data_IF_011159816139
#
_entry.id   IF_011159816139
#
_cell.length_a   1.000
_cell.length_b   1.000
_cell.length_c   1.000
_cell.angle_alpha   90.00
_cell.angle_beta   90.00
_cell.angle_gamma   90.00
#
_symmetry.space_group_name_H-M   'P 1'
#
loop_
_entity.id
_entity.type
_entity.pdbx_description
1 polymer ?
#
# COMPACT_ATOMS: atom_id res chain seq x y z
N UNK A 1 -12.17 -0.96 -19.39
CA UNK A 1 -13.36 -1.77 -18.59
C UNK A 1 -13.80 -2.93 -19.38
N UNK A 2 -14.36 -3.04 -20.41
CA UNK A 2 -14.25 -4.29 -21.94
C UNK A 2 -13.47 -5.46 -21.19
N UNK A 3 -12.30 -5.19 -21.34
CA UNK A 3 -11.24 -6.86 -20.85
C UNK A 3 -10.64 -6.65 -19.53
N UNK A 4 -11.30 -6.14 -19.02
CA UNK A 4 -11.31 -6.51 -17.24
C UNK A 4 -12.03 -7.49 -16.86
N UNK A 5 -13.03 -7.87 -17.40
CA UNK A 5 -14.36 -8.29 -16.98
C UNK A 5 -14.39 -9.88 -17.39
N UNK A 6 -13.04 -10.21 -17.68
CA UNK A 6 -12.97 -11.99 -18.09
C UNK A 6 -13.30 -12.64 -16.90
N UNK A 7 -13.52 -13.77 -16.68
CA UNK A 7 -13.32 -14.83 -15.80
C UNK A 7 -12.25 -14.96 -15.25
N UNK A 8 -12.62 -14.82 -13.90
CA UNK A 8 -11.47 -15.11 -12.45
C UNK A 8 -11.76 -16.38 -12.23
N UNK A 9 -10.25 -16.65 -11.67
CA UNK A 9 -10.52 -18.16 -10.39
C UNK A 9 -10.27 -17.79 -9.42
N UNK A 10 -10.44 -18.62 -8.10
CA UNK A 10 -10.59 -17.88 -6.61
C UNK A 10 -10.12 -19.49 -5.73
N UNK A 11 -10.24 -20.78 -6.98
CA UNK A 11 -10.06 -22.11 -6.15
C UNK A 11 -8.95 -22.52 -5.78
N UNK A 12 -9.08 -23.02 -4.84
CA UNK A 12 -7.52 -23.48 -4.18
C UNK A 12 -7.05 -24.79 -5.18
N UNK A 13 -5.48 -24.71 -5.06
CA UNK A 13 -5.05 -25.71 -6.18
C UNK A 13 -4.79 -25.33 -7.34
N UNK A 14 -5.22 -24.11 -8.21
CA UNK A 14 -4.57 -23.36 -9.10
C UNK A 14 -3.05 -23.40 -9.51
N UNK A 15 -2.89 -23.83 -10.76
CA UNK A 15 -1.37 -22.62 -10.69
C UNK A 15 -2.07 -21.43 -11.63
N UNK A 16 -1.62 -20.12 -10.65
CA UNK A 16 -1.62 -19.19 -11.13
C UNK A 16 -0.58 -18.95 -12.00
N UNK A 17 0.55 -19.30 -12.65
CA UNK A 17 1.20 -18.62 -14.13
C UNK A 17 0.07 -19.14 -14.89
N UNK A 18 -0.14 -20.65 -14.77
CA UNK A 18 -1.48 -20.94 -16.31
C UNK A 18 -2.32 -20.43 -16.35
N UNK A 19 -2.86 -19.95 -15.39
CA UNK A 19 -4.34 -18.70 -15.81
C UNK A 19 -3.93 -17.56 -15.46
N UNK A 20 -2.85 -17.09 -15.59
CA UNK A 20 -2.35 -15.71 -15.86
C UNK A 20 -1.96 -15.41 -17.41
N UNK A 21 -1.49 -16.59 -18.27
CA UNK A 21 -1.55 -17.02 -19.71
C UNK A 21 -3.06 -16.75 -19.67
N UNK A 22 -4.10 -18.11 -19.45
CA UNK A 22 -5.65 -18.01 -20.09
C UNK A 22 -5.66 -16.64 -20.12
N UNK A 23 -5.76 -15.94 -18.82
CA UNK A 23 -6.28 -14.39 -18.75
C UNK A 23 -6.28 -13.73 -19.57
N UNK A 24 -5.19 -13.54 -20.20
CA UNK A 24 -4.21 -12.75 -21.46
C UNK A 24 -4.48 -13.70 -22.72
N UNK A 25 -4.89 -14.66 -22.89
CA UNK A 25 -5.57 -15.64 -24.21
C UNK A 25 -6.79 -15.29 -24.24
N UNK A 26 -7.75 -15.04 -23.30
CA UNK A 26 -8.95 -14.60 -23.26
C UNK A 26 -9.50 -13.17 -23.91
N UNK A 27 -8.07 -12.03 -23.58
CA UNK A 27 -8.17 -10.83 -24.34
C UNK A 27 -7.76 -11.08 -25.36
N UNK A 28 -6.67 -11.54 -25.62
CA UNK A 28 -6.26 -12.07 -26.87
C UNK A 28 -8.13 -11.91 -28.10
N UNK A 29 -8.17 -13.05 -27.77
CA UNK A 29 -9.18 -13.72 -28.24
C UNK A 29 -10.29 -13.36 -28.19
N UNK A 30 -10.97 -12.95 -27.63
CA UNK A 30 -12.06 -11.72 -27.08
C UNK A 30 -11.86 -10.36 -27.89
N UNK A 31 -11.15 -9.66 -27.99
CA UNK A 31 -10.17 -8.56 -28.36
C UNK A 31 -10.22 -8.84 -30.04
N UNK A 32 -9.80 -10.16 -30.34
CA UNK A 32 -9.50 -10.31 -32.02
C UNK A 32 -10.93 -10.19 -32.80
N UNK A 33 -11.74 -11.16 -31.80
CA UNK A 33 -13.04 -11.56 -32.15
C UNK A 33 -14.09 -10.48 -32.49
N UNK A 34 -14.12 -9.27 -31.36
CA UNK A 34 -15.08 -8.24 -31.37
C UNK A 34 -14.89 -7.32 -31.74
N UNK A 35 -13.62 -6.49 -31.76
CA UNK A 35 -13.12 -5.64 -32.18
C UNK A 35 -12.48 -5.63 -33.91
N UNK A 36 -11.49 -7.21 -34.12
CA UNK A 36 -11.06 -7.02 -35.41
C UNK A 36 -11.69 -7.74 -36.34
N UNK A 37 -12.71 -8.56 -35.88
CA UNK A 37 -13.56 -9.61 -36.51
C UNK A 37 -12.72 -10.70 -36.93
N UNK A 38 -11.31 -11.15 -36.19
CA UNK A 38 -10.38 -12.29 -36.40
C UNK A 38 -11.04 -13.59 -35.41
N UNK A 39 -10.62 -14.26 -35.72
CA UNK A 39 -10.38 -15.54 -35.01
C UNK A 39 -9.15 -15.83 -34.78
N UNK A 40 -8.33 -15.27 -33.99
CA UNK A 40 -6.94 -15.57 -33.66
C UNK A 40 -6.52 -16.71 -32.48
N UNK A 41 -7.90 -17.41 -32.21
CA UNK A 41 -7.38 -18.92 -31.18
C UNK A 41 -6.68 -19.65 -31.54
N UNK A 42 -6.77 -20.25 -33.16
CA UNK A 42 -6.24 -21.20 -33.73
C UNK A 42 -4.50 -20.74 -33.53
N UNK A 43 -4.24 -19.60 -33.58
CA UNK A 43 -3.02 -19.10 -33.54
C UNK A 43 -2.07 -19.39 -32.77
N UNK A 44 -2.64 -19.66 -31.32
CA UNK A 44 -1.91 -19.71 -30.32
C UNK A 44 -1.38 -20.99 -30.26
N UNK A 45 -1.40 -21.98 -30.47
CA UNK A 45 -0.55 -23.64 -31.01
C UNK A 45 0.19 -23.90 -32.17
N UNK A 46 -0.42 -22.99 -32.77
CA UNK A 46 0.62 -23.20 -33.98
C UNK A 46 0.21 -22.10 -35.17
N UNK A 47 1.16 -22.13 -36.07
CA UNK A 47 0.35 -20.99 -37.60
C UNK A 47 -1.18 -21.24 -38.28
N UNK A 48 -2.00 -20.42 -38.27
CA UNK A 48 -3.10 -20.56 -38.80
C UNK A 48 -3.17 -21.32 -39.98
N UNK A 49 -4.60 -22.11 -40.16
CA UNK A 49 -4.22 -23.26 -41.09
C UNK A 49 -4.43 -22.59 -42.83
N UNK A 50 -5.87 -21.70 -42.65
CA UNK A 50 -5.79 -20.70 -43.49
C UNK A 50 -6.05 -19.23 -43.88
N UNK A 51 -5.81 -18.61 -42.24
CA UNK A 51 -5.66 -17.26 -42.71
C UNK A 51 -4.19 -16.82 -42.62
N UNK A 52 -3.96 -15.93 -42.98
CA UNK A 52 -2.37 -15.61 -42.97
C UNK A 52 -1.71 -14.86 -41.06
N UNK A 53 -2.11 -15.79 -40.14
CA UNK A 53 -2.01 -15.07 -39.11
C UNK A 53 -0.83 -16.54 -38.70
N UNK A 54 0.76 -16.12 -38.55
CA UNK A 54 1.20 -16.63 -37.31
C UNK A 54 0.86 -16.74 -36.28
N UNK A 55 1.46 -18.09 -35.45
CA UNK A 55 1.64 -18.77 -33.87
C UNK A 55 2.46 -17.06 -33.59
N UNK A 56 3.51 -16.18 -33.67
CA UNK A 56 4.20 -15.16 -33.31
C UNK A 56 3.11 -13.86 -33.32
N UNK A 57 2.31 -13.63 -34.58
CA UNK A 57 1.51 -12.66 -34.73
C UNK A 57 0.76 -12.83 -33.25
N UNK A 58 -0.33 -14.34 -32.86
CA UNK A 58 -0.94 -13.99 -31.60
C UNK A 58 0.00 -13.78 -30.70
N UNK A 59 1.08 -14.32 -30.11
CA UNK A 59 1.77 -13.38 -28.92
C UNK A 59 2.15 -12.29 -28.96
N UNK A 60 2.20 -11.63 -30.72
CA UNK A 60 2.53 -9.95 -30.20
C UNK A 60 1.41 -9.18 -30.22
N UNK A 61 0.04 -9.72 -30.41
CA UNK A 61 -1.08 -9.01 -29.54
C UNK A 61 -1.62 -9.37 -28.38
N UNK A 62 -1.03 -10.77 -27.61
CA UNK A 62 -0.87 -11.14 -26.51
C UNK A 62 0.24 -10.51 -25.76
N UNK A 63 1.47 -9.58 -25.96
CA UNK A 63 2.14 -8.89 -25.39
C UNK A 63 1.33 -7.53 -24.72
N UNK A 64 0.25 -7.34 -25.50
CA UNK A 64 -0.22 -5.88 -25.21
C UNK A 64 -0.75 -6.14 -23.64
N UNK A 65 -1.45 -7.35 -23.45
CA UNK A 65 -2.43 -7.43 -22.29
C UNK A 65 -1.22 -8.72 -21.37
N UNK A 66 -0.36 -8.85 -21.55
CA UNK A 66 0.84 -9.58 -20.74
C UNK A 66 1.23 -8.55 -19.70
N UNK A 67 0.84 -7.11 -19.99
CA UNK A 67 1.44 -6.25 -19.24
C UNK A 67 0.81 -5.67 -17.91
N UNK A 68 -0.17 -6.78 -17.29
CA UNK A 68 -0.87 -6.45 -16.30
C UNK A 68 -0.84 -6.87 -14.97
N UNK A 69 -0.66 -5.74 -13.49
CA UNK A 69 -0.55 -6.88 -12.71
C UNK A 69 -1.10 -7.61 -11.69
N UNK A 70 -1.76 -8.66 -12.73
CA UNK A 70 -2.65 -9.74 -12.40
C UNK A 70 -1.76 -10.95 -12.69
N UNK A 71 -1.87 -11.71 -11.61
CA UNK A 71 -0.91 -12.94 -10.93
C UNK A 71 -1.60 -14.57 -11.13
N UNK A 72 -2.55 -14.09 -12.29
CA UNK A 72 -3.23 -15.68 -12.42
C UNK A 72 -4.48 -15.95 -11.00
N UNK A 73 -4.66 -15.45 -10.09
CA UNK A 73 -5.39 -15.42 -9.20
C UNK A 73 -6.53 -14.14 -8.92
N UNK A 74 -7.94 -14.48 -8.87
CA UNK A 74 -8.40 -13.57 -8.50
C UNK A 74 -9.00 -13.35 -7.16
N UNK A 75 -9.72 -12.17 -6.36
CA UNK A 75 -10.25 -11.61 -5.29
C UNK A 75 -11.14 -12.61 -5.02
N UNK A 76 -11.32 -13.35 -4.18
CA UNK A 76 -12.46 -14.04 -3.74
C UNK A 76 -14.20 -12.96 -2.93
N UNK A 77 -13.36 -11.96 -2.19
CA UNK A 77 -14.53 -11.14 -1.67
C UNK A 77 -13.84 -9.94 -2.53
N UNK A 78 -15.06 -8.93 -3.53
CA UNK A 78 -15.06 -7.38 -4.33
C UNK A 78 -14.16 -7.78 -5.43
N UNK A 79 -13.40 -6.59 -5.79
CA UNK A 79 -13.08 -6.25 -6.57
C UNK A 79 -11.89 -6.46 -6.56
N UNK A 80 -10.91 -7.12 -7.93
CA UNK A 80 -9.68 -7.64 -7.60
C UNK A 80 -8.80 -6.60 -8.74
N UNK A 81 -7.66 -6.56 -8.07
CA UNK A 81 -6.47 -5.38 -8.30
C UNK A 81 -6.08 -5.49 -9.70
N UNK A 82 -5.66 -4.32 -9.99
CA UNK A 82 -5.39 -3.34 -9.77
C UNK A 82 -7.09 -2.36 -9.82
N UNK A 83 -6.92 -1.10 -8.76
CA UNK A 83 -8.22 -0.58 -8.59
C UNK A 83 -7.95 1.14 -8.74
N UNK A 84 -9.27 1.65 -9.43
CA UNK A 84 -9.03 2.93 -9.32
C UNK A 84 -10.41 3.87 -8.49
N UNK A 85 -10.01 4.97 -7.82
CA UNK A 85 -11.65 5.42 -7.41
C UNK A 85 -12.23 6.18 -8.57
N UNK A 86 -13.10 6.17 -8.13
CA UNK A 86 -14.30 6.36 -8.99
C UNK A 86 -15.53 7.61 -8.49
N UNK A 87 -15.42 8.21 -7.71
CA UNK A 87 -15.88 9.17 -6.90
C UNK A 87 -16.89 9.72 -8.04
N UNK A 88 -18.49 9.59 -7.20
CA UNK A 88 -19.37 10.00 -7.87
C UNK A 88 -19.92 11.40 -8.17
N UNK A 89 -20.61 11.76 -9.07
CA UNK A 89 -20.90 13.39 -9.06
C UNK A 89 -21.05 14.10 -8.22
N UNK A 90 -21.62 13.88 -6.90
CA UNK A 90 -21.88 14.51 -5.44
C UNK A 90 -20.27 14.69 -5.01
N UNK A 91 -19.88 13.23 -4.98
CA UNK A 91 -18.29 13.08 -4.64
C UNK A 91 -17.32 14.17 -5.14
N UNK A 92 -17.64 14.38 -6.27
CA UNK A 92 -16.57 15.38 -6.74
C UNK A 92 -16.96 16.49 -6.64
N UNK A 93 -18.33 17.17 -6.40
CA UNK A 93 -19.17 18.47 -6.19
C UNK A 93 -18.18 18.52 -4.27
N UNK A 94 -18.67 18.06 -3.69
CA UNK A 94 -18.31 17.90 -2.63
C UNK A 94 -16.83 17.93 -1.94
N UNK A 95 -15.54 17.19 -2.99
CA UNK A 95 -14.34 17.60 -3.43
C UNK A 95 -14.01 18.18 -3.40
N UNK A 96 -14.15 18.87 -4.46
CA UNK A 96 -14.00 20.62 -5.25
C UNK A 96 -14.43 21.61 -4.07
N UNK A 97 -15.04 21.45 -3.38
CA UNK A 97 -15.98 22.58 -2.57
C UNK A 97 -14.85 22.08 -1.53
N UNK A 98 -14.47 21.40 -0.95
CA UNK A 98 -12.72 21.40 0.18
C UNK A 98 -11.89 21.64 -0.23
N UNK A 99 -11.10 21.40 -1.32
CA UNK A 99 -10.36 21.69 -2.50
C UNK A 99 -9.99 22.97 -2.45
N UNK A 100 -11.56 23.76 -2.67
CA UNK A 100 -11.21 25.47 -2.79
C UNK A 100 -11.42 25.75 -1.35
N UNK A 101 -12.04 25.40 -0.36
CA UNK A 101 -11.82 25.78 0.81
C UNK A 101 -10.05 25.90 1.42
N UNK A 102 -9.45 24.86 1.15
CA UNK A 102 -8.08 24.09 1.72
C UNK A 102 -7.43 25.16 1.16
N UNK A 103 -7.82 25.44 -0.33
CA UNK A 103 -6.64 26.60 -1.07
C UNK A 103 -6.45 27.97 -0.74
N UNK A 104 -7.60 27.93 0.39
CA UNK A 104 -8.62 29.22 0.53
C UNK A 104 -7.18 29.52 1.59
N UNK A 105 -7.47 29.05 2.91
CA UNK A 105 -6.59 28.64 3.67
C UNK A 105 -4.96 28.64 3.84
N UNK A 106 -4.71 27.81 2.96
CA UNK A 106 -3.57 27.69 2.57
C UNK A 106 -3.14 29.56 1.92
N UNK A 107 -3.91 29.75 0.77
CA UNK A 107 -3.17 31.25 0.68
C UNK A 107 -3.20 31.99 1.61
N UNK A 108 -4.00 31.74 2.46
CA UNK A 108 -4.00 32.68 3.86
C UNK A 108 -2.76 32.88 4.54
N UNK A 109 -2.05 31.82 4.38
CA UNK A 109 -0.90 31.21 5.60
C UNK A 109 -0.12 31.89 4.77
N UNK A 110 0.08 31.46 3.61
CA UNK A 110 1.38 31.99 2.39
C UNK A 110 1.46 33.57 2.35
N UNK A 111 0.39 34.33 2.52
CA UNK A 111 0.02 35.24 2.21
C UNK A 111 1.01 36.17 3.68
N UNK A 112 1.03 35.47 4.93
CA UNK A 112 1.40 35.24 6.15
C UNK A 112 2.61 34.93 6.36
N UNK A 113 3.40 34.22 5.41
CA UNK A 113 4.21 32.92 5.71
C UNK A 113 5.69 33.68 6.51
N UNK A 114 5.87 35.37 5.79
CA UNK A 114 7.19 35.77 6.55
C UNK A 114 7.36 35.87 8.43
N UNK A 115 5.57 36.36 8.60
CA UNK A 115 5.57 37.13 9.54
C UNK A 115 5.68 36.04 10.83
N UNK A 116 4.67 34.46 10.08
CA UNK A 116 4.80 33.55 11.03
C UNK A 116 6.11 32.72 11.47
N UNK A 117 6.92 33.01 10.38
CA UNK A 117 8.37 32.33 10.37
C UNK A 117 9.12 33.50 11.28
N UNK A 118 9.05 34.52 10.89
CA UNK A 118 9.66 35.83 11.83
C UNK A 118 8.82 35.53 13.90
N UNK A 119 7.70 35.18 13.41
CA UNK A 119 7.28 35.07 14.82
C UNK A 119 7.23 33.39 15.96
N UNK A 120 7.76 32.62 14.61
CA UNK A 120 7.74 31.13 14.98
C UNK A 120 9.64 31.01 15.53
N UNK A 121 10.24 31.62 14.80
CA UNK A 121 11.83 32.14 15.17
C UNK A 121 12.07 32.53 16.76
N UNK A 122 11.24 33.71 17.39
CA UNK A 122 10.92 34.65 18.24
C UNK A 122 11.10 32.94 19.42
N UNK A 123 9.74 32.50 18.93
CA UNK A 123 9.24 31.55 20.20
C UNK A 123 10.16 30.58 20.00
N UNK A 124 10.97 30.13 19.28
CA UNK A 124 11.68 28.64 19.00
C UNK A 124 13.12 28.99 20.28
N UNK A 125 13.56 30.63 20.86
CA UNK A 125 14.05 30.12 21.71
C UNK A 125 13.20 30.26 23.54
N UNK A 126 12.30 29.68 23.18
CA UNK A 126 11.02 29.52 24.43
C UNK A 126 10.59 28.22 24.44
N UNK A 127 11.16 27.05 23.47
CA UNK A 127 10.69 25.72 23.01
C UNK A 127 10.39 25.01 24.43
N UNK A 128 9.39 24.57 24.78
CA UNK A 128 9.00 23.46 25.68
C UNK A 128 9.81 22.28 25.66
N UNK A 129 10.02 21.56 26.99
CA UNK A 129 10.52 20.09 26.75
C UNK A 129 9.42 19.24 26.94
N UNK A 130 9.16 18.71 25.93
CA UNK A 130 7.50 18.15 25.15
C UNK A 130 8.10 17.22 24.39
N UNK A 131 7.75 16.06 24.59
CA UNK A 131 7.65 15.14 23.27
C UNK A 131 6.32 15.28 22.97
N UNK A 132 6.06 15.60 21.44
CA UNK A 132 4.74 15.99 20.46
C UNK A 132 4.80 15.67 19.42
N UNK A 133 3.63 15.05 19.11
CA UNK A 133 2.85 14.87 17.80
C UNK A 133 1.81 15.49 17.60
N UNK A 134 1.48 16.10 15.92
CA UNK A 134 0.43 16.87 15.20
C UNK A 134 -0.76 16.23 15.86
N UNK A 135 -2.10 17.21 16.06
CA UNK A 135 -3.22 16.48 16.62
C UNK A 135 -3.84 15.63 15.92
N UNK A 136 -3.01 16.13 14.25
CA UNK A 136 -3.80 15.02 13.42
C UNK A 136 -2.98 13.51 13.11
N UNK A 137 -2.29 13.47 14.75
CA UNK A 137 -1.59 12.31 14.71
C UNK A 137 -2.48 11.58 15.70
N UNK A 138 -3.17 12.33 16.31
CA UNK A 138 -3.51 12.26 17.90
C UNK A 138 -4.97 11.64 17.77
N UNK A 139 -5.82 12.09 16.99
CA UNK A 139 -7.44 11.71 16.72
C UNK A 139 -7.15 10.57 16.23
N UNK A 140 -7.30 9.17 17.00
CA UNK A 140 -7.81 7.63 16.27
C UNK A 140 -6.70 6.61 16.87
N UNK A 141 -7.53 5.96 17.88
CA UNK A 141 -7.00 4.70 18.41
C UNK A 141 -5.43 4.36 18.77
N UNK A 142 -4.90 5.24 19.29
CA UNK A 142 -3.58 5.45 20.29
C UNK A 142 -3.45 4.41 21.24
N UNK A 143 -2.96 3.08 21.65
CA UNK A 143 -2.64 2.58 22.58
C UNK A 143 -1.36 3.63 22.41
N UNK A 144 -0.93 4.01 23.89
CA UNK A 144 0.28 4.56 24.11
C UNK A 144 0.98 3.91 25.63
N UNK A 145 2.47 3.27 25.41
CA UNK A 145 3.12 2.85 26.54
C UNK A 145 4.21 3.96 26.36
N UNK A 146 3.78 5.06 27.10
CA UNK A 146 4.94 6.07 27.67
C UNK A 146 5.06 5.86 29.07
N UNK A 147 6.01 6.05 30.17
CA UNK A 147 7.49 5.65 29.02
C UNK A 147 7.64 4.56 28.76
N UNK A 148 8.76 4.40 27.53
CA UNK A 148 9.20 2.73 27.23
C UNK A 148 8.73 1.64 27.96
N UNK A 149 8.07 0.23 27.69
CA UNK A 149 7.92 -0.77 29.05
C UNK A 149 9.18 -2.11 28.28
N UNK A 150 9.99 -2.16 29.18
CA UNK A 150 10.72 -4.10 29.25
C UNK A 150 9.90 -4.75 29.49
N UNK A 151 10.05 -5.85 28.32
CA UNK A 151 9.49 -7.09 27.79
C UNK A 151 10.36 -7.90 27.56
N UNK A 152 10.13 -9.09 28.72
CA UNK A 152 11.02 -10.33 29.31
C UNK A 152 10.49 -11.26 28.46
N UNK A 153 9.36 -11.48 27.18
CA UNK A 153 8.50 -12.17 27.23
C UNK A 153 7.35 -12.28 27.56
N UNK A 154 6.68 -11.29 28.50
CA UNK A 154 5.56 -11.06 28.82
C UNK A 154 4.99 -10.14 27.20
N UNK A 155 3.67 -9.78 27.70
CA UNK A 155 2.50 -9.36 26.09
C UNK A 155 1.45 -8.97 26.80
N UNK A 156 0.85 -8.08 26.36
CA UNK A 156 -0.21 -6.55 26.64
C UNK A 156 -1.08 -6.93 25.42
N UNK A 157 -2.75 -7.37 25.95
CA UNK A 157 -3.32 -7.09 25.32
C UNK A 157 -3.93 -5.68 25.01
N UNK A 158 -4.04 -5.36 23.80
CA UNK A 158 -4.57 -3.89 23.87
C UNK A 158 -5.99 -4.00 23.90
N UNK A 159 -7.10 -2.64 24.36
CA UNK A 159 -8.45 -2.59 24.02
C UNK A 159 -9.15 -2.83 23.02
N UNK A 160 -10.07 -3.93 23.06
CA UNK A 160 -10.91 -4.87 22.22
C UNK A 160 -11.76 -3.15 21.00
N UNK A 161 -11.79 -2.15 21.06
CA UNK A 161 -11.73 -1.08 19.74
C UNK A 161 -10.46 -0.79 19.05
N UNK A 162 -9.28 -1.29 19.29
CA UNK A 162 -8.31 -0.62 18.39
C UNK A 162 -7.93 -2.24 17.56
N UNK A 163 -7.03 -1.38 16.51
CA UNK A 163 -6.37 -2.42 15.58
C UNK A 163 -6.82 -3.53 15.02
N UNK A 164 -8.88 -3.09 15.16
CA UNK A 164 -9.57 -4.76 14.45
C UNK A 164 -9.54 -5.06 13.01
N UNK A 165 -8.27 -4.37 12.50
CA UNK A 165 -7.89 -4.43 11.06
C UNK A 165 -8.52 -5.61 10.16
N UNK A 166 -8.72 -6.10 9.11
CA UNK A 166 -9.08 -6.96 8.29
C UNK A 166 -7.62 -6.63 6.74
N UNK A 167 -7.75 -7.70 5.95
CA UNK A 167 -6.54 -7.71 4.86
C UNK A 167 -6.77 -6.76 3.46
N UNK A 168 -8.44 -5.71 3.83
CA UNK A 168 -8.64 -4.78 2.97
C UNK A 168 -8.54 -3.63 3.89
N UNK A 169 -8.44 -3.82 5.44
CA UNK A 169 -8.32 -2.25 5.55
C UNK A 169 -7.14 -1.37 5.77
N UNK A 170 -7.17 -0.54 5.11
CA UNK A 170 -5.69 0.74 5.31
C UNK A 170 -5.29 1.01 6.86
N UNK A 171 -4.08 1.18 6.89
CA UNK A 171 -3.64 1.12 8.28
C UNK A 171 -2.38 1.54 8.18
N UNK A 172 -1.61 1.90 9.57
CA UNK A 172 -0.39 2.33 9.69
C UNK A 172 -0.17 1.76 11.14
N UNK A 173 1.28 1.49 11.45
CA UNK A 173 1.22 1.25 13.15
C UNK A 173 2.72 2.00 12.99
N UNK A 174 3.29 2.09 14.04
CA UNK A 174 4.64 2.89 14.46
C UNK A 174 4.87 2.12 15.99
N UNK A 175 6.29 2.32 16.36
CA UNK A 175 6.50 1.45 17.72
C UNK A 175 8.29 2.04 17.74
N UNK A 176 8.91 2.54 18.88
CA UNK A 176 10.29 2.50 19.18
C UNK A 176 10.17 1.13 19.57
N UNK A 177 11.45 0.43 19.57
CA UNK A 177 11.66 -0.66 19.38
C UNK A 177 13.38 -0.83 19.14
N UNK A 178 13.91 -1.21 20.60
CA UNK A 178 15.09 -1.69 21.22
C UNK A 178 15.03 -3.48 21.67
N UNK A 179 15.15 -4.22 20.79
CA UNK A 179 15.09 -5.65 20.92
C UNK A 179 14.90 -6.59 20.15
N UNK A 180 13.95 -7.63 20.44
CA UNK A 180 13.80 -9.01 19.06
C UNK A 180 12.17 -9.04 19.29
N UNK A 181 11.51 -9.97 18.39
CA UNK A 181 10.25 -10.79 18.86
C UNK A 181 9.04 -10.22 17.98
N UNK A 182 7.80 -10.44 18.41
CA UNK A 182 6.76 -9.88 18.07
C UNK A 182 6.27 -8.86 18.60
N UNK A 183 6.36 -7.48 18.24
CA UNK A 183 6.17 -5.85 18.78
C UNK A 183 4.77 -5.63 18.97
N UNK A 184 4.15 -6.52 18.09
CA UNK A 184 2.36 -6.04 18.00
C UNK A 184 2.02 -7.14 16.87
N UNK A 185 0.59 -8.15 17.31
CA UNK A 185 -0.09 -9.27 16.35
C UNK A 185 -1.17 -8.74 16.35
N UNK A 186 -1.94 -9.10 15.75
CA UNK A 186 -3.43 -10.13 16.21
C UNK A 186 -3.71 -11.50 15.23
N UNK A 187 -3.00 -12.23 16.33
CA UNK A 187 -2.93 -13.58 15.74
C UNK A 187 -3.62 -14.93 16.33
N UNK A 188 -4.42 -15.77 15.53
CA UNK A 188 -4.94 -17.11 15.85
C UNK A 188 -3.74 -18.05 16.38
N UNK A 189 -4.30 -18.71 17.49
CA UNK A 189 -3.56 -19.58 18.49
C UNK A 189 -2.60 -19.42 18.89
N UNK A 190 -1.85 -17.83 18.87
CA UNK A 190 -0.37 -17.57 19.83
C UNK A 190 0.50 -18.39 19.32
N UNK A 191 0.52 -18.56 17.40
CA UNK A 191 1.67 -19.20 16.99
C UNK A 191 2.13 -18.61 15.95
N UNK A 192 3.16 -18.86 14.82
CA UNK A 192 3.91 -18.21 14.09
C UNK A 192 3.31 -18.18 12.59
N UNK A 193 2.08 -19.37 12.53
CA UNK A 193 1.72 -19.89 11.31
C UNK A 193 0.22 -19.18 11.49
N UNK A 194 -0.14 -18.37 13.03
CA UNK A 194 -1.55 -18.14 12.91
C UNK A 194 -2.31 -17.04 12.04
N UNK A 195 -3.31 -16.97 11.83
CA UNK A 195 -4.11 -16.44 11.47
C UNK A 195 -3.95 -15.05 11.73
N UNK A 196 -4.00 -13.92 11.00
CA UNK A 196 -4.17 -12.37 11.41
C UNK A 196 -2.60 -11.30 10.80
N UNK A 197 -2.64 -10.98 11.63
CA UNK A 197 -1.13 -9.61 11.06
C UNK A 197 -0.35 -9.60 11.84
N UNK A 198 0.95 -9.12 11.93
CA UNK A 198 1.91 -8.83 12.94
C UNK A 198 3.27 -7.76 12.45
N UNK A 199 3.49 -7.41 13.33
CA UNK A 199 4.92 -6.49 13.10
C UNK A 199 5.84 -7.27 13.88
N UNK A 200 7.16 -7.52 13.31
CA UNK A 200 8.34 -8.65 14.13
C UNK A 200 9.44 -7.75 14.13
N UNK A 201 10.46 -8.17 15.10
CA UNK A 201 11.60 -7.89 14.49
C UNK A 201 12.19 -9.07 15.19
N UNK A 202 13.04 -10.00 14.17
CA UNK A 202 13.83 -11.10 13.93
C UNK A 202 15.02 -11.05 12.77
N UNK A 203 16.24 -11.66 13.56
CA UNK A 203 17.57 -11.52 12.95
C UNK A 203 18.14 -10.03 13.00
N UNK A 204 17.62 -9.15 13.91
CA UNK A 204 17.29 -7.88 13.67
C UNK A 204 16.83 -7.31 12.39
N UNK A 205 16.22 -7.85 11.43
CA UNK A 205 15.47 -7.48 10.32
C UNK A 205 13.88 -7.27 10.93
N UNK A 206 13.51 -6.14 10.63
CA UNK A 206 12.32 -5.72 10.70
C UNK A 206 11.47 -6.60 9.72
N UNK A 207 10.19 -7.48 9.92
CA UNK A 207 9.58 -8.20 9.21
C UNK A 207 7.47 -7.55 9.59
N UNK A 208 6.58 -7.32 8.34
CA UNK A 208 5.51 -7.12 8.59
C UNK A 208 5.08 -8.34 7.57
N UNK A 209 3.46 -9.13 8.20
CA UNK A 209 3.08 -9.99 7.36
C UNK A 209 1.63 -9.90 7.89
N UNK A 210 0.70 -10.54 6.94
CA UNK A 210 -0.65 -10.27 6.82
C UNK A 210 -0.77 -11.98 6.56
N UNK A 211 -1.46 -13.12 7.15
CA UNK A 211 -1.40 -14.50 7.07
C UNK A 211 -2.95 -14.57 6.90
N UNK A 212 -4.00 -15.55 6.09
CA UNK A 212 -4.91 -16.12 6.14
C UNK A 212 -4.38 -17.43 5.94
N UNK A 213 -3.70 -17.94 5.51
CA UNK A 213 -3.91 -19.06 5.73
C UNK A 213 -1.82 -19.17 5.25
N UNK A 214 -1.15 -19.60 6.12
CA UNK A 214 0.38 -19.95 6.15
C UNK A 214 1.10 -20.83 4.56
N UNK A 215 0.48 -21.47 4.33
CA UNK A 215 1.32 -22.34 3.48
C UNK A 215 1.18 -21.40 2.11
N UNK A 216 0.07 -20.65 1.44
CA UNK A 216 -0.81 -19.95 0.16
C UNK A 216 -1.59 -18.76 0.11
N UNK A 217 -1.64 -18.84 1.52
CA UNK A 217 -2.48 -16.84 1.35
C UNK A 217 -2.07 -16.06 2.44
N UNK A 218 -0.80 -15.64 1.97
CA UNK A 218 -0.37 -14.80 3.29
C UNK A 218 0.26 -13.68 2.37
N UNK A 219 0.66 -12.65 2.94
CA UNK A 219 1.90 -11.41 2.24
C UNK A 219 2.64 -11.26 3.56
N UNK A 220 4.01 -11.03 3.26
CA UNK A 220 4.91 -11.27 3.77
C UNK A 220 5.91 -10.06 3.43
N UNK A 221 6.55 -8.93 4.07
CA UNK A 221 7.93 -8.12 3.23
C UNK A 221 8.61 -7.96 4.90
N UNK A 222 9.92 -7.81 4.33
CA UNK A 222 10.94 -7.89 5.52
C UNK A 222 11.99 -6.74 4.72
N UNK A 223 12.58 -6.24 6.11
CA UNK A 223 13.56 -5.03 5.36
C UNK A 223 15.33 -5.70 4.87
N UNK A 224 15.79 -5.31 4.17
CA UNK A 224 16.94 -6.38 3.64
C UNK A 224 18.10 -5.92 4.81
N UNK A 225 17.87 -4.76 5.35
CA UNK A 225 19.15 -4.21 6.51
C UNK A 225 18.52 -4.38 7.72
N UNK A 226 19.40 -4.95 8.63
CA UNK A 226 18.93 -5.09 9.46
C UNK A 226 19.46 -4.18 10.43
N UNK A 227 18.40 -3.89 11.77
CA UNK A 227 18.97 -2.60 12.57
C UNK A 227 19.93 -2.47 13.37
N UNK A 228 20.34 -1.55 13.59
CA UNK A 228 21.48 -1.07 14.05
C UNK A 228 21.68 -2.00 15.81
N UNK A 229 22.28 -2.39 16.00
CA UNK A 229 22.73 -3.33 17.16
C UNK A 229 22.41 -1.85 18.63
N UNK A 230 22.40 -1.99 19.76
CA UNK A 230 22.61 -1.08 20.87
C UNK A 230 21.74 -0.05 20.73
N UNK A 231 20.79 0.22 20.45
CA UNK A 231 20.02 1.35 20.24
C UNK A 231 18.43 0.89 20.11
N UNK A 232 17.82 2.34 20.26
CA UNK A 232 16.24 1.87 19.92
C UNK A 232 16.69 2.25 18.97
N UNK A 233 15.46 2.00 17.97
CA UNK A 233 15.15 2.44 16.54
C UNK A 233 13.39 2.58 16.33
N UNK A 234 12.76 3.52 15.68
CA UNK A 234 11.62 3.45 15.38
C UNK A 234 11.50 3.36 14.40
N UNK A 235 10.38 1.70 14.07
CA UNK A 235 9.64 1.29 13.23
C UNK A 235 8.69 1.52 13.27
N UNK A 236 8.18 2.09 11.71
CA UNK A 236 6.84 2.07 11.27
C UNK A 236 6.24 1.22 9.86
N UNK A 237 4.86 0.68 9.86
CA UNK A 237 4.66 0.00 8.15
C UNK A 237 3.47 1.03 8.33
N UNK A 238 3.18 1.20 6.62
CA UNK A 238 1.68 1.33 6.40
C UNK A 238 1.34 0.58 5.26
N UNK A 239 -0.03 0.49 5.04
CA UNK A 239 -0.59 -0.88 4.54
C UNK A 239 -1.99 -0.28 3.97
N UNK A 240 -2.06 -0.58 2.65
CA UNK A 240 -3.02 0.42 1.67
C UNK A 240 -5.01 -0.11 1.63
N UNK A 241 -4.45 -1.52 2.23
CA UNK A 241 -5.63 -2.63 1.92
C UNK A 241 -5.55 -3.49 0.59
N UNK A 242 -4.13 -3.11 -0.12
CA UNK A 242 -4.17 -3.59 -1.45
C UNK A 242 -4.54 -5.00 -1.60
N UNK A 243 -4.11 -5.57 -0.38
CA UNK A 243 -3.88 -7.40 -0.23
C UNK A 243 -2.56 -7.89 -1.11
N UNK A 244 -2.03 -6.41 -1.53
CA UNK A 244 -0.52 -6.78 -2.24
C UNK A 244 0.59 -6.44 -1.93
N UNK A 245 2.01 -6.96 -1.65
CA UNK A 245 3.06 -6.28 -0.95
C UNK A 245 3.55 -4.91 -1.32
N UNK A 246 2.99 -4.53 -2.33
CA UNK A 246 2.86 -3.25 -2.86
C UNK A 246 2.47 -1.89 -2.32
N UNK A 247 1.41 -3.01 -1.76
CA UNK A 247 0.87 -1.58 -0.60
C UNK A 247 1.59 -1.61 0.53
N UNK A 248 2.25 -2.31 1.04
CA UNK A 248 2.99 -2.25 1.92
C UNK A 248 4.49 -1.61 2.06
N UNK A 249 4.82 -0.13 2.93
CA UNK A 249 5.94 0.19 3.17
C UNK A 249 6.68 -0.18 4.65
N UNK A 250 7.52 0.12 4.85
CA UNK A 250 7.81 -0.30 6.09
C UNK A 250 9.63 0.69 6.29
N UNK A 251 9.37 1.57 7.55
CA UNK A 251 10.38 2.37 7.65
C UNK A 251 11.14 2.18 8.63
N UNK A 252 12.58 3.01 8.84
CA UNK A 252 13.20 2.35 10.04
C UNK A 252 14.19 3.82 10.02
N UNK A 253 13.37 4.43 11.55
CA UNK A 253 13.94 5.94 11.61
C UNK A 253 13.80 6.74 10.94
N UNK A 254 12.63 7.11 10.49
CA UNK A 254 11.77 7.81 9.80
C UNK A 254 11.92 7.75 8.06
N UNK A 255 12.68 6.69 8.16
CA UNK A 255 12.62 6.47 6.67
C UNK A 255 12.83 5.45 6.30
N UNK A 256 11.97 5.49 4.51
CA UNK A 256 11.37 4.44 4.07
C UNK A 256 12.52 3.37 3.78
N UNK A 257 12.44 1.78 4.01
CA UNK A 257 13.52 0.98 4.30
C UNK A 257 13.32 -0.20 2.94
N UNK A 258 14.61 0.02 2.09
CA UNK A 258 14.08 -1.44 1.45
C UNK A 258 13.76 -2.20 1.97
N UNK A 259 12.78 -3.40 1.60
CA UNK A 259 12.51 -4.42 1.68
C UNK A 259 12.50 -5.72 0.84
N UNK A 260 12.37 -6.89 0.56
CA UNK A 260 12.13 -7.83 0.26
C UNK A 260 10.49 -8.57 0.01
N UNK A 261 9.92 -9.17 -1.10
CA UNK A 261 8.69 -9.30 -1.02
C UNK A 261 9.00 -10.87 -0.48
N UNK A 262 8.43 -12.04 0.91
CA UNK A 262 8.52 -13.15 1.05
C UNK A 262 7.51 -13.96 0.30
N UNK A 263 6.21 -13.52 0.55
CA UNK A 263 5.13 -13.90 0.11
C UNK A 263 4.17 -12.79 -0.43
N UNK A 264 3.55 -12.82 -1.39
CA UNK A 264 2.68 -11.77 -2.15
C UNK A 264 0.92 -12.30 -3.11
N UNK A 265 0.59 -13.82 -1.82
CA UNK A 265 -0.87 -14.69 -1.80
C UNK A 265 -1.79 -14.20 -1.51
N UNK A 266 -1.84 -13.17 -0.63
CA UNK A 266 -2.88 -13.06 0.06
C UNK A 266 -4.06 -12.34 -0.66
N UNK A 267 -5.33 -13.79 -0.16
CA UNK A 267 -6.73 -13.20 -0.88
C UNK A 267 -7.97 -13.59 -0.40
N UNK A 268 -8.38 -14.01 1.15
CA UNK A 268 -9.28 -14.47 1.95
C UNK A 268 -8.96 -13.77 2.99
N UNK A 269 -9.91 -12.76 3.32
CA UNK A 269 -10.00 -11.66 4.53
C UNK A 269 -10.31 -13.01 5.90
N UNK A 270 -9.92 -11.98 6.93
CA UNK A 270 -10.28 -12.76 8.39
C UNK A 270 -11.71 -13.19 8.64
N UNK A 271 -12.56 -12.32 8.39
CA UNK A 271 -13.72 -12.61 8.48
C UNK A 271 -14.25 -13.55 7.69
N UNK A 272 -14.66 -14.77 7.95
CA UNK A 272 -15.37 -16.00 6.95
C UNK A 272 -16.54 -15.67 7.31
N UNK A 273 -17.36 -15.67 6.28
CA UNK A 273 -19.08 -15.59 5.82
C UNK A 273 -20.09 -15.20 7.00
N UNK A 274 -19.70 -13.91 7.49
CA UNK A 274 -20.68 -13.41 8.32
C UNK A 274 -19.84 -13.20 9.63
N UNK A 275 -19.19 -14.74 10.11
CA UNK A 275 -17.74 -14.24 11.08
C UNK A 275 -17.55 -13.25 11.67
N UNK A 276 -17.19 -12.66 12.93
CA UNK A 276 -16.05 -11.70 13.80
C UNK A 276 -14.82 -12.49 14.22
N UNK A 277 -13.64 -12.32 13.14
CA UNK A 277 -12.31 -12.59 14.00
C UNK A 277 -12.40 -11.89 15.39
N UNK A 278 -12.47 -12.69 16.06
CA UNK A 278 -12.33 -12.31 17.50
C UNK A 278 -11.16 -12.54 18.54
N UNK A 279 -9.73 -12.48 17.39
CA UNK A 279 -8.82 -12.36 18.31
C UNK A 279 -8.38 -11.05 18.59
N UNK A 280 -7.47 -10.46 19.62
CA UNK A 280 -7.34 -9.37 20.26
C UNK A 280 -5.95 -8.90 20.07
N UNK A 281 -5.86 -7.95 19.61
CA UNK A 281 -4.18 -6.89 19.36
C UNK A 281 -3.56 -7.19 20.94
N UNK A 282 -2.45 -7.75 20.36
CA UNK A 282 -1.49 -8.00 21.63
C UNK A 282 0.10 -7.22 21.30
N UNK A 283 0.65 -6.69 22.36
CA UNK A 283 1.99 -6.35 22.11
C UNK A 283 2.97 -7.36 23.41
N UNK A 284 3.84 -7.31 22.61
CA UNK A 284 5.03 -8.02 22.84
C UNK A 284 4.70 -9.64 22.68
N UNK A 285 3.84 -10.19 21.58
CA UNK A 285 3.55 -11.22 21.84
C UNK A 285 2.26 -12.18 20.95
N UNK A 286 1.93 -13.09 21.08
CA UNK A 286 0.78 -13.52 20.26
C UNK A 286 1.32 -14.66 18.62
N UNK A 287 2.48 -14.88 18.84
CA UNK A 287 3.60 -15.52 17.69
C UNK A 287 3.94 -16.64 18.09
N UNK A 288 3.30 -16.86 19.07
CA UNK A 288 3.88 -18.31 19.72
C UNK A 288 5.22 -18.02 20.83
N UNK A 289 5.73 -19.21 21.94
CA UNK A 289 6.35 -18.68 23.22
C UNK A 289 8.03 -18.80 22.61
N UNK A 290 8.80 -19.33 21.62
CA UNK A 290 9.53 -18.42 21.29
C UNK A 290 10.05 -17.03 20.16
N UNK A 291 9.20 -16.60 19.71
CA UNK A 291 8.78 -14.73 19.25
C UNK A 291 8.36 -14.12 20.44
N UNK A 292 8.21 -14.18 21.60
CA UNK A 292 7.65 -13.10 22.29
C UNK A 292 8.83 -11.86 22.31
N UNK A 293 8.23 -10.81 22.61
CA UNK A 293 9.45 -9.94 22.78
C UNK A 293 10.04 -9.56 23.80
N UNK A 294 11.48 -9.68 23.37
CA UNK A 294 12.86 -9.24 24.07
C UNK A 294 13.63 -8.10 24.00
N UNK A 295 12.91 -7.21 25.13
CA UNK A 295 14.13 -5.43 24.99
C UNK A 295 12.87 -4.95 25.35
N UNK A 296 12.71 -3.33 24.98
CA UNK A 296 12.04 -2.37 25.30
C UNK A 296 11.28 -2.33 23.62
N UNK A 297 10.04 -1.83 24.26
CA UNK A 297 9.05 -1.34 23.32
C UNK A 297 8.20 0.47 23.93
N UNK A 298 8.57 1.03 22.98
CA UNK A 298 7.90 2.55 23.24
C UNK A 298 6.54 3.15 22.37
N UNK A 299 6.21 3.81 23.09
CA UNK A 299 5.05 4.67 22.09
C UNK A 299 4.56 4.14 20.61
N UNK A 300 4.03 2.83 20.77
CA UNK A 300 3.38 2.31 19.85
C UNK A 300 1.91 2.80 19.72
N UNK A 301 1.90 3.21 18.04
CA UNK A 301 0.66 3.99 17.83
C UNK A 301 -0.19 2.87 16.34
N UNK A 302 -1.44 2.94 16.56
CA UNK A 302 -1.76 2.26 15.94
C UNK A 302 -2.65 3.78 14.93
N UNK A 303 -3.27 3.82 13.39
CA UNK A 303 -3.80 4.32 12.82
C UNK A 303 -4.55 3.58 12.24
N UNK A 304 -6.38 3.80 11.99
CA UNK A 304 -7.30 3.42 10.82
C UNK A 304 -6.74 4.29 9.43
N UNK A 305 -5.65 4.69 9.26
CA UNK A 305 -5.30 5.84 7.85
C UNK A 305 -3.79 5.44 7.64
N UNK A 306 -3.49 5.59 6.27
CA UNK A 306 -2.36 5.47 5.28
C UNK A 306 -1.24 7.06 5.74
N UNK A 307 -0.28 6.87 6.86
CA UNK A 307 0.46 7.56 7.29
C UNK A 307 1.08 8.28 6.16
N UNK A 308 1.52 9.12 5.74
CA UNK A 308 2.79 10.20 4.99
C UNK A 308 3.87 9.83 5.25
N UNK A 309 5.22 10.29 4.21
CA UNK A 309 6.55 10.01 5.11
C UNK A 309 6.60 10.89 5.65
N UNK A 310 6.47 12.05 5.73
CA UNK A 310 6.44 13.14 6.57
C UNK A 310 6.24 13.28 8.11
N UNK A 311 4.99 11.84 8.08
CA UNK A 311 4.43 12.47 9.03
C UNK A 311 4.94 11.02 10.18
N UNK A 312 5.58 9.86 9.38
CA UNK A 312 6.32 9.01 9.85
C UNK A 312 8.01 9.43 10.35
N UNK A 313 7.98 10.35 9.64
CA UNK A 313 9.00 11.35 10.20
C UNK A 313 9.53 12.17 11.04
N UNK A 314 8.24 12.52 11.52
CA UNK A 314 8.12 13.11 12.94
C UNK A 314 7.55 12.33 13.92
N UNK A 315 7.25 10.96 14.04
CA UNK A 315 7.18 10.29 14.61
C UNK A 315 8.21 9.81 14.80
N UNK A 316 9.40 9.70 14.32
CA UNK A 316 10.98 9.06 14.44
C UNK A 316 11.53 10.23 14.99
N UNK A 317 11.09 11.29 15.07
CA UNK A 317 12.56 12.24 15.62
C UNK A 317 12.73 12.17 17.17
N UNK A 318 11.65 11.48 18.45
CA UNK A 318 12.08 10.92 19.42
C UNK A 318 12.53 11.82 20.75
N UNK A 319 13.34 12.77 20.36
CA UNK A 319 13.63 13.66 20.96
C UNK A 319 12.46 15.20 21.65
N UNK A 320 12.26 15.48 23.05
CA UNK A 320 12.18 16.37 23.24
C UNK A 320 12.36 17.52 22.11
N UNK A 321 11.36 18.59 21.92
CA UNK A 321 11.33 20.33 21.00
C UNK A 321 12.88 20.90 21.50
N UNK A 322 12.54 21.05 23.00
CA UNK A 322 13.68 22.02 23.30
C UNK A 322 15.10 21.11 22.72
N UNK A 323 15.43 20.09 22.56
CA UNK A 323 16.72 19.13 22.40
C UNK A 323 16.78 19.71 20.50
N UNK A 324 15.95 20.40 20.10
CA UNK A 324 15.85 20.76 18.57
C UNK A 324 16.26 22.60 18.97
N UNK A 325 16.88 23.04 19.99
CA UNK A 325 16.64 24.14 19.76
C UNK A 325 18.43 24.32 19.36
N UNK A 326 18.52 25.28 18.48
CA UNK A 326 19.88 26.08 18.25
C UNK A 326 20.55 24.93 17.12
N UNK A 327 20.08 23.79 16.73
CA UNK A 327 20.65 22.82 15.91
C UNK A 327 20.49 22.79 14.18
N UNK A 328 20.69 22.41 13.69
CA UNK A 328 20.93 22.50 12.14
C UNK A 328 20.06 20.91 12.17
N UNK A 329 18.59 21.33 12.04
CA UNK A 329 17.70 20.26 12.30
C UNK A 329 17.62 19.58 10.35
N UNK A 330 16.92 18.38 10.53
CA UNK A 330 16.74 17.11 10.00
C UNK A 330 15.06 18.24 9.26
N UNK A 331 14.71 17.80 7.68
CA UNK A 331 13.41 18.58 7.58
C UNK A 331 11.81 17.41 8.38
N UNK A 332 12.34 16.56 9.11
CA UNK A 332 11.41 16.13 9.82
C UNK A 332 10.87 17.25 11.21
N UNK A 333 12.29 17.02 11.80
CA UNK A 333 12.57 18.07 12.99
C UNK A 333 12.31 19.49 12.61
N UNK A 334 12.82 19.88 11.87
CA UNK A 334 12.12 21.39 11.48
C UNK A 334 10.89 21.46 11.02
N UNK A 335 9.60 20.26 10.68
CA UNK A 335 8.34 20.43 10.84
C UNK A 335 7.60 19.99 11.66
N UNK A 336 8.31 19.17 12.62
CA UNK A 336 7.68 19.16 13.81
C UNK A 336 7.77 20.47 14.65
N UNK A 337 8.82 21.31 14.83
CA UNK A 337 9.01 22.66 15.86
C UNK A 337 7.98 23.50 14.66
N UNK A 338 7.90 23.29 13.40
CA UNK A 338 6.81 24.15 12.56
C UNK A 338 5.12 24.05 13.24
N UNK A 339 4.60 22.94 12.95
CA UNK A 339 3.59 22.03 13.37
C UNK A 339 3.28 22.49 14.87
N UNK A 340 3.94 22.00 16.03
CA UNK A 340 3.84 22.59 17.13
C UNK A 340 3.84 24.05 17.63
N UNK A 341 4.50 24.77 16.70
CA UNK A 341 4.43 26.46 17.03
C UNK A 341 2.87 26.41 16.06
N UNK A 342 2.30 26.63 15.39
CA UNK A 342 1.03 26.54 14.55
C UNK A 342 -0.13 26.26 15.57
N UNK A 343 0.28 24.69 16.24
CA UNK A 343 -1.11 24.49 17.09
C UNK A 343 -0.65 25.14 18.52
N UNK A 344 0.08 25.53 18.87
CA UNK A 344 0.32 25.86 20.20
C UNK A 344 0.31 27.57 20.45
N UNK A 345 1.38 28.19 19.99
CA UNK A 345 2.44 28.98 20.13
C UNK A 345 1.66 30.25 19.13
N UNK A 346 1.30 29.70 17.79
CA UNK A 346 1.18 31.21 16.52
C UNK A 346 -0.06 32.03 17.59
N UNK A 347 -0.08 33.29 16.45
CA UNK A 347 -0.94 34.08 17.06
C UNK A 347 -2.73 33.01 16.98
N UNK A 348 -3.53 33.90 17.50
CA UNK A 348 -4.80 33.37 17.32
C UNK A 348 -5.50 33.19 16.14
N UNK A 349 -5.35 34.19 15.12
CA UNK A 349 -6.23 33.98 14.17
C UNK A 349 -5.15 32.39 13.19
N UNK A 350 -3.80 33.21 13.68
CA UNK A 350 -2.89 32.09 12.85
C UNK A 350 -3.47 30.63 12.89
N UNK A 351 -3.44 30.43 14.34
CA UNK A 351 -3.95 28.99 14.93
C UNK A 351 -5.23 28.52 14.27
N UNK A 352 -5.93 29.06 14.32
CA UNK A 352 -7.93 29.15 13.80
C UNK A 352 -7.36 28.52 12.67
N UNK A 353 -7.26 29.19 11.80
CA UNK A 353 -6.76 29.30 10.54
C UNK A 353 -6.14 27.71 10.18
N UNK A 354 -4.88 27.23 11.30
CA UNK A 354 -4.75 26.07 10.92
C UNK A 354 -5.08 25.19 11.26
N UNK A 355 -5.83 25.17 12.23
CA UNK A 355 -6.86 23.98 12.68
C UNK A 355 -7.84 23.66 11.67
N UNK A 356 -8.84 25.06 10.78
CA UNK A 356 -9.67 24.61 10.00
C UNK A 356 -9.22 24.25 9.16
N UNK A 357 -7.63 24.43 8.13
CA UNK A 357 -6.94 24.15 7.03
C UNK A 357 -6.68 22.41 7.60
N UNK A 358 -6.23 22.06 8.52
CA UNK A 358 -6.02 20.56 9.47
C UNK A 358 -7.79 19.83 9.29
N UNK A 359 -8.59 19.79 10.09
CA UNK A 359 -9.89 20.03 9.75
C UNK A 359 -10.37 19.69 7.99
N UNK A 360 -10.16 20.52 7.86
CA UNK A 360 -10.60 20.34 6.19
C UNK A 360 -9.89 19.42 5.29
N UNK A 361 -8.49 19.78 5.44
CA UNK A 361 -7.64 17.82 4.97
C UNK A 361 -8.07 16.51 6.21
N UNK A 362 -8.44 16.59 7.10
CA UNK A 362 -8.74 15.42 7.21
C UNK A 362 -10.21 14.88 7.48
N UNK A 363 -11.37 16.03 6.62
CA UNK A 363 -12.64 16.22 6.00
C UNK A 363 -12.40 15.56 4.62
N UNK A 364 -11.25 15.90 3.67
CA UNK A 364 -11.09 15.35 2.39
C UNK A 364 -10.38 14.14 2.42
N UNK A 365 -9.87 13.80 3.61
CA UNK A 365 -9.17 12.18 2.93
C UNK A 365 -10.34 11.34 3.77
N UNK A 366 -11.18 11.64 4.75
CA UNK A 366 -12.73 10.72 5.23
C UNK A 366 -13.40 10.58 3.96
N UNK A 367 -13.67 11.84 3.10
CA UNK A 367 -13.94 11.59 1.82
C UNK A 367 -14.05 10.93 0.57
N UNK A 368 -12.45 10.94 0.36
CA UNK A 368 -11.60 10.13 -0.63
C UNK A 368 -12.25 8.63 -0.15
N UNK A 369 -11.86 8.52 1.26
CA UNK A 369 -12.08 6.97 1.48
C UNK A 369 -13.45 6.04 1.35
N UNK A 370 -14.51 7.17 0.88
CA UNK A 370 -16.14 6.90 0.15
C UNK A 370 -16.25 6.27 -0.94
N UNK A 371 -14.69 6.75 -1.48
CA UNK A 371 -15.18 6.81 -3.14
C UNK A 371 -15.06 5.34 -4.00
N UNK A 372 -16.00 4.77 -4.32
CA UNK A 372 -16.22 4.02 -4.75
C UNK A 372 -15.19 3.52 -5.72
N UNK A 373 -14.74 2.37 -5.93
CA UNK A 373 -13.65 1.61 -7.10
C UNK A 373 -14.19 0.88 -8.22
N UNK A 374 -13.01 1.07 -9.06
CA UNK A 374 -13.72 0.07 -10.10
C UNK A 374 -12.14 -0.26 -10.69
N UNK A 375 -12.16 -1.68 -11.09
CA UNK A 375 -11.33 -2.53 -11.66
C UNK A 375 -10.54 -1.60 -12.86
N UNK A 376 -9.15 -1.85 -12.98
CA UNK A 376 -8.67 -1.29 -14.32
C UNK A 376 -7.88 -1.54 -14.52
N UNK A 377 -7.34 -1.89 -15.68
CA UNK A 377 -5.68 -2.85 -16.58
C UNK A 377 -4.65 -1.66 -16.09
N UNK A 378 -4.56 -1.16 -15.52
CA UNK A 378 -2.48 -1.02 -15.26
C UNK A 378 -1.55 -1.15 -16.06
N UNK A 379 -0.45 -0.43 -16.27
CA UNK A 379 0.46 -0.53 -16.69
C UNK A 379 1.45 -1.34 -15.79
N UNK A 380 2.26 -2.34 -15.46
CA UNK A 380 3.78 -3.00 -14.84
C UNK A 380 4.41 -1.28 -15.28
N UNK A 381 5.24 -1.17 -14.12
CA UNK A 381 5.91 -0.55 -14.01
C UNK A 381 7.46 -0.92 -15.05
N UNK A 382 7.91 -2.10 -14.59
CA UNK A 382 8.50 -3.32 -15.47
C UNK A 382 7.53 -4.21 -16.65
N UNK A 383 8.00 -3.93 -17.36
CA UNK A 383 7.11 -4.98 -18.65
C UNK A 383 7.59 -6.49 -17.89
N UNK A 384 6.53 -7.44 -18.04
CA UNK A 384 6.84 -8.88 -17.81
C UNK A 384 7.22 -9.53 -19.62
N UNK A 385 8.13 -10.18 -19.75
CA UNK A 385 8.66 -10.61 -20.84
C UNK A 385 7.39 -11.46 -21.47
N UNK A 386 7.52 -11.56 -22.49
CA UNK A 386 6.34 -12.33 -23.10
C UNK A 386 6.85 -13.25 -24.22
N UNK A 387 6.79 -14.87 -24.15
CA UNK A 387 7.47 -15.80 -25.07
C UNK A 387 6.26 -16.23 -25.61
N UNK A 388 6.27 -16.49 -27.29
CA UNK A 388 5.77 -17.68 -27.72
C UNK A 388 5.92 -19.26 -26.94
N UNK A 389 4.60 -19.39 -26.98
CA UNK A 389 4.11 -20.39 -25.75
C UNK A 389 4.33 -21.98 -27.12
N UNK A 390 5.15 -22.63 -27.00
CA UNK A 390 5.02 -24.40 -27.55
C UNK A 390 3.79 -24.64 -27.23
N UNK A 391 2.99 -25.07 -28.70
CA UNK A 391 1.87 -25.76 -28.17
C UNK A 391 0.77 -24.79 -27.76
N UNK A 392 1.05 -23.85 -27.48
CA UNK A 392 0.01 -22.81 -26.02
C UNK A 392 -0.04 -23.23 -24.66
N UNK A 393 1.31 -24.12 -24.58
CA UNK A 393 1.46 -24.09 -23.09
C UNK A 393 2.16 -23.45 -22.09
N UNK A 394 1.54 -23.11 -21.05
CA UNK A 394 2.14 -22.00 -20.37
C UNK A 394 3.48 -22.12 -19.75
N UNK A 395 3.82 -23.45 -19.64
CA UNK A 395 5.60 -23.96 -19.17
C UNK A 395 6.46 -24.37 -20.04
N UNK A 396 6.09 -24.26 -21.40
CA UNK A 396 7.14 -24.14 -22.80
C UNK A 396 7.36 -22.74 -23.35
N UNK A 397 7.85 -22.08 -22.74
CA UNK A 397 8.19 -20.63 -23.14
C UNK A 397 9.41 -20.93 -24.61
N UNK A 398 9.08 -20.36 -25.72
CA UNK A 398 10.05 -20.20 -26.50
C UNK A 398 10.58 -18.66 -26.63
N UNK A 399 10.62 -18.44 -28.08
CA UNK A 399 11.30 -17.14 -28.35
C UNK A 399 10.65 -16.19 -27.96
N UNK A 400 11.40 -14.61 -27.04
CA UNK A 400 10.52 -13.90 -26.51
C UNK A 400 10.23 -13.25 -27.77
N UNK A 401 8.87 -12.24 -27.64
CA UNK A 401 8.35 -11.44 -28.61
C UNK A 401 7.93 -10.03 -27.99
N UNK A 402 7.98 -8.86 -28.69
CA UNK A 402 7.61 -7.80 -28.37
C UNK A 402 6.02 -7.55 -29.29
N UNK A 403 5.49 -6.59 -29.12
CA UNK A 403 4.06 -5.74 -28.92
C UNK A 403 4.00 -5.61 -30.80
N UNK A 404 2.81 -6.02 -31.06
CA UNK A 404 2.86 -6.29 -32.49
C UNK A 404 1.62 -6.07 -33.36
N UNK A 405 1.11 -6.35 -34.40
CA UNK A 405 0.23 -6.34 -35.29
C UNK A 405 0.30 -7.36 -36.50
N UNK A 406 -0.23 -8.50 -36.68
CA UNK A 406 -1.00 -9.16 -38.07
C UNK A 406 -0.18 -8.20 -38.66
N UNK A 407 0.41 -9.06 -39.91
CA UNK A 407 1.31 -8.21 -41.05
C UNK A 407 0.59 -7.74 -42.33
N UNK A 408 -0.55 -8.01 -42.06
CA UNK A 408 -2.29 -7.56 -43.02
C UNK A 408 -2.72 -6.52 -42.44
N UNK A 409 -2.32 -6.30 -41.09
CA UNK A 409 -3.34 -4.80 -40.71
C UNK A 409 -2.62 -3.60 -40.68
N UNK A 410 -2.92 -2.35 -40.77
CA UNK A 410 -2.15 -1.08 -40.63
C UNK A 410 -0.99 -0.66 -39.82
N UNK A 411 0.25 -1.32 -40.20
CA UNK A 411 1.53 -1.21 -39.36
C UNK A 411 1.45 0.21 -38.85
N UNK A 412 0.77 0.29 -37.45
CA UNK A 412 1.05 1.35 -36.53
C UNK A 412 1.34 0.86 -35.02
N UNK A 413 2.56 0.17 -34.70
CA UNK A 413 2.33 -0.93 -33.46
C UNK A 413 2.31 0.30 -32.47
N UNK A 414 1.66 0.04 -31.42
CA UNK A 414 1.90 0.73 -30.08
C UNK A 414 3.11 0.15 -29.34
N UNK A 415 3.11 0.57 -28.50
CA UNK A 415 4.46 0.16 -27.48
C UNK A 415 3.86 -0.26 -26.00
N UNK A 416 2.39 -0.04 -25.94
CA UNK A 416 1.58 -0.69 -24.55
C UNK A 416 0.01 -0.70 -25.10
N UNK A 417 -0.52 -1.11 -24.44
CA UNK A 417 -2.12 -1.65 -24.36
C UNK A 417 -2.85 0.17 -24.41
N UNK A 418 -3.01 1.10 -24.22
CA UNK A 418 -3.27 2.19 -24.36
C UNK A 418 -2.95 2.50 -25.97
N UNK A 419 -2.22 2.77 -26.25
CA UNK A 419 -1.93 2.66 -27.56
C UNK A 419 -2.07 1.91 -28.30
N UNK A 420 -2.52 0.66 -27.98
CA UNK A 420 -3.48 -0.78 -29.10
C UNK A 420 -4.62 -0.29 -28.90
N UNK A 421 -5.61 -0.04 -27.39
CA UNK A 421 -7.19 0.45 -27.70
C UNK A 421 -6.86 1.86 -28.55
N UNK A 422 -6.41 2.89 -28.39
CA UNK A 422 -6.40 3.34 -29.51
C UNK A 422 -6.18 3.51 -31.28
N UNK A 423 -5.46 2.41 -30.97
CA UNK A 423 -5.67 2.19 -32.81
C UNK A 423 -6.82 1.45 -32.98
N UNK A 424 -6.93 0.22 -32.46
CA UNK A 424 -8.19 -0.20 -32.01
C UNK A 424 -9.59 0.32 -32.58
N UNK A 425 -9.71 1.19 -32.38
CA UNK A 425 -10.70 2.36 -32.19
C UNK A 425 -10.45 3.94 -33.34
N UNK A 426 -9.56 3.62 -34.23
CA UNK A 426 -8.87 4.50 -34.79
C UNK A 426 -10.01 4.67 -36.31
N UNK A 427 -10.70 5.79 -36.49
CA UNK A 427 -11.42 5.70 -37.89
C UNK A 427 -10.86 5.27 -38.85
N UNK A 428 -9.44 5.83 -39.25
CA UNK A 428 -8.59 5.26 -40.14
C UNK A 428 -7.66 3.95 -40.18
#
# INVERSE_FOLDING_TARGET
GFNRNHRGNTEDGIVPEEYAVEYVVDRVETTGAVFLGLTLGCARCHNHKYDPLTQKEFYQIFSYFNNVPELGRAMKYGNSPPLMPAPTAEQQTKLAALDAKIVQQEQWLAARAQKIDAARRAWERQMPNVRWAPASMRDGEYFTQTPPQAFDGSRVEVDEKFGKFDIDDLWSVSAWVDGKGAVITRMSGNKPEGKGYGLHVKDGKVFFHITSNWVNDALRVETVKPLAPGRAHHVAVTYTGSRMAEGVRVYVDGQLAETTTVMDTLYRPFRNAGGVYKEPVRVGGGAGKANQFQGTLGEIRLYSRVLTEEEIGMLAVGQPLSALAGKKRTQAEQRQVELHYLETAAAPNVRQTWQTLAGLREEREKLERTFPTVMVMAEMAKRRETHLLLRGQYDKPGEVVEPGLPAFLPQRPATDRLGFAKWVVDPQ
#
